data_IF_475312933017
#
_entry.id   IF_475312933017
#
_cell.length_a   1.000
_cell.length_b   1.000
_cell.length_c   1.000
_cell.angle_alpha   90.00
_cell.angle_beta   90.00
_cell.angle_gamma   90.00
#
_symmetry.space_group_name_H-M   'P 1'
#
loop_
_entity.id
_entity.type
_entity.pdbx_description
1 polymer ?
#
# COMPACT_ATOMS: atom_id res chain seq x y z
N UNK A 1 20.55 -32.02 -6.16
CA UNK A 1 19.22 -32.75 -6.24
C UNK A 1 18.56 -32.34 -4.98
N UNK A 2 17.55 -32.01 -4.98
CA UNK A 2 16.19 -31.83 -3.92
C UNK A 2 14.97 -30.84 -4.50
N UNK A 3 13.76 -31.98 -4.58
CA UNK A 3 12.35 -31.29 -4.66
C UNK A 3 12.11 -30.04 -5.24
N UNK A 4 11.82 -30.13 -6.26
CA UNK A 4 11.80 -28.47 -6.89
C UNK A 4 10.11 -28.91 -7.11
N UNK A 5 9.22 -29.08 -5.70
CA UNK A 5 7.80 -28.97 -5.85
C UNK A 5 7.74 -27.41 -5.46
N UNK A 6 6.54 -26.66 -5.78
CA UNK A 6 5.99 -25.75 -5.90
C UNK A 6 5.59 -26.20 -4.05
N UNK A 7 5.73 -25.42 -2.91
CA UNK A 7 4.91 -25.79 -1.68
C UNK A 7 3.22 -25.44 -1.79
N UNK A 8 2.88 -26.65 -1.44
CA UNK A 8 1.72 -26.79 -1.49
C UNK A 8 0.85 -25.68 -0.83
N UNK A 9 0.26 -24.76 -1.85
CA UNK A 9 -0.48 -23.29 -1.08
C UNK A 9 -1.60 -23.78 -0.37
N UNK A 10 -1.53 -23.94 1.17
CA UNK A 10 -2.98 -24.15 1.67
C UNK A 10 -4.17 -23.37 1.20
N UNK A 11 -5.30 -23.74 1.61
CA UNK A 11 -6.61 -23.10 1.16
C UNK A 11 -7.62 -23.45 2.14
N UNK A 12 -8.22 -22.49 2.12
CA UNK A 12 -9.33 -22.84 3.60
C UNK A 12 -10.06 -23.91 3.28
N UNK A 13 -10.51 -24.66 4.04
CA UNK A 13 -11.18 -25.97 3.80
C UNK A 13 -12.95 -26.08 3.96
N UNK A 14 -13.45 -25.22 3.69
CA UNK A 14 -15.42 -24.65 3.86
C UNK A 14 -14.96 -23.35 3.19
N UNK A 15 -16.04 -23.36 2.86
CA UNK A 15 -16.57 -22.01 2.06
C UNK A 15 -16.71 -21.00 2.97
N UNK A 16 -15.91 -19.88 2.52
CA UNK A 16 -16.06 -18.36 3.07
C UNK A 16 -17.57 -18.02 3.45
N UNK A 17 -17.38 -18.06 4.88
CA UNK A 17 -19.07 -17.07 5.27
C UNK A 17 -18.51 -15.95 5.60
N UNK A 18 -19.06 -14.63 5.02
CA UNK A 18 -19.24 -13.10 5.50
C UNK A 18 -19.97 -13.07 6.85
N UNK A 19 -18.90 -12.70 8.22
CA UNK A 19 -19.86 -13.04 9.29
C UNK A 19 -20.06 -11.36 9.82
N UNK A 20 -18.90 -10.46 9.78
CA UNK A 20 -18.91 -9.11 9.90
C UNK A 20 -18.92 -8.08 8.65
N UNK A 21 -19.74 -7.51 8.74
CA UNK A 21 -20.82 -6.43 7.95
C UNK A 21 -21.09 -5.49 8.71
N UNK A 22 -21.08 -4.96 9.93
CA UNK A 22 -21.41 -3.74 10.41
C UNK A 22 -20.70 -2.26 11.02
N UNK A 23 -20.68 -1.69 11.12
CA UNK A 23 -19.81 -0.26 11.76
C UNK A 23 -19.29 -0.67 12.91
N UNK A 24 -17.93 -0.67 12.80
CA UNK A 24 -17.20 -1.11 14.15
C UNK A 24 -16.97 -0.15 15.36
N UNK A 25 -17.36 0.65 16.38
CA UNK A 25 -17.39 1.70 17.51
C UNK A 25 -17.15 0.57 18.78
N UNK A 26 -16.68 1.51 19.61
CA UNK A 26 -16.20 0.88 20.89
C UNK A 26 -15.74 -0.60 21.74
N UNK A 27 -15.29 -1.19 20.24
CA UNK A 27 -15.39 -2.52 20.36
C UNK A 27 -16.70 -2.99 20.14
N UNK A 28 -18.10 -2.35 19.73
CA UNK A 28 -19.11 -3.21 19.22
C UNK A 28 -19.62 -2.65 18.22
N UNK A 29 -20.83 -3.68 17.80
CA UNK A 29 -20.80 -3.78 16.14
C UNK A 29 -22.42 -2.71 16.06
N UNK A 30 -22.52 -1.94 15.18
CA UNK A 30 -23.46 -0.89 14.85
C UNK A 30 -24.10 -1.17 13.64
N UNK A 31 -25.43 -0.93 13.37
CA UNK A 31 -25.84 -0.74 12.19
C UNK A 31 -25.83 1.32 12.09
N UNK A 32 -25.92 1.36 10.87
CA UNK A 32 -25.54 2.86 10.61
C UNK A 32 -27.07 3.69 11.11
N UNK A 33 -26.62 4.89 11.41
CA UNK A 33 -27.63 5.85 11.67
C UNK A 33 -28.95 6.15 10.82
N UNK A 34 -28.85 5.91 9.71
CA UNK A 34 -29.22 6.22 8.44
C UNK A 34 -30.30 4.76 8.22
N UNK A 35 -29.89 3.72 8.84
CA UNK A 35 -30.33 2.64 8.72
C UNK A 35 -29.53 1.48 7.05
N UNK A 36 -29.16 2.06 6.50
CA UNK A 36 -28.71 1.95 5.26
C UNK A 36 -27.79 1.26 5.14
N UNK A 37 -27.72 0.07 4.19
CA UNK A 37 -26.50 -0.45 3.46
C UNK A 37 -26.10 -0.48 2.15
N UNK A 38 -24.50 -0.82 2.13
CA UNK A 38 -24.08 -0.90 0.06
C UNK A 38 -23.88 -2.09 0.00
N UNK A 39 -24.11 -2.73 -1.18
CA UNK A 39 -23.56 -3.75 -1.48
C UNK A 39 -21.90 -3.72 -2.30
N UNK A 40 -21.10 -5.25 -1.70
CA UNK A 40 -20.07 -5.46 -1.94
C UNK A 40 -20.12 -6.55 -2.80
N UNK A 41 -19.25 -6.33 -3.95
CA UNK A 41 -19.22 -7.48 -5.62
C UNK A 41 -17.99 -8.16 -5.15
N UNK A 42 -18.20 -9.35 -5.61
CA UNK A 42 -16.81 -10.16 -6.59
C UNK A 42 -16.65 -9.69 -7.72
N UNK A 43 -14.85 -9.04 -7.77
CA UNK A 43 -14.88 -8.53 -9.54
C UNK A 43 -14.60 -9.58 -10.51
N UNK A 44 -14.42 -10.97 -9.97
CA UNK A 44 -14.39 -11.82 -10.75
C UNK A 44 -15.99 -12.38 -11.58
N UNK A 45 -17.06 -11.93 -10.54
CA UNK A 45 -17.84 -12.49 -11.24
C UNK A 45 -19.78 -11.71 -11.61
N UNK A 46 -18.98 -10.71 -11.22
CA UNK A 46 -19.92 -9.17 -10.67
C UNK A 46 -20.91 -9.66 -10.08
N UNK A 47 -21.11 -10.98 -9.27
CA UNK A 47 -22.18 -10.83 -8.21
C UNK A 47 -21.96 -10.10 -6.66
N UNK A 48 -23.08 -10.16 -6.18
CA UNK A 48 -23.14 -9.40 -4.66
C UNK A 48 -22.72 -10.51 -3.62
N UNK A 49 -21.72 -10.14 -2.97
CA UNK A 49 -21.48 -10.95 -1.97
C UNK A 49 -22.27 -10.80 -0.30
N UNK A 50 -22.29 -9.76 -0.37
CA UNK A 50 -23.35 -9.17 0.83
C UNK A 50 -24.15 -7.73 0.57
N UNK A 51 -24.50 -7.12 1.58
CA UNK A 51 -24.80 -5.97 1.89
C UNK A 51 -23.97 -5.85 3.46
N UNK A 52 -23.52 -4.28 3.67
CA UNK A 52 -22.70 -3.90 4.81
C UNK A 52 -22.98 -2.18 4.65
N UNK A 53 -22.93 -2.29 6.30
CA UNK A 53 -23.62 -0.71 6.71
C UNK A 53 -23.09 0.61 5.99
N UNK A 54 -24.13 1.27 5.67
CA UNK A 54 -23.72 2.61 4.79
C UNK A 54 -23.38 3.84 6.42
N UNK A 55 -21.85 4.06 6.41
CA UNK A 55 -22.03 4.77 8.03
C UNK A 55 -21.74 5.97 7.07
N UNK A 56 -22.10 6.70 7.28
CA UNK A 56 -22.46 8.54 7.16
C UNK A 56 -21.47 9.61 8.43
N UNK A 57 -21.75 10.75 8.07
CA UNK A 57 -21.28 11.57 8.80
C UNK A 57 -20.95 11.62 10.43
N UNK A 58 -23.08 10.97 10.53
CA UNK A 58 -23.35 10.52 11.69
C UNK A 58 -22.72 9.54 12.26
N UNK A 59 -22.00 8.41 12.19
CA UNK A 59 -21.73 7.53 12.42
C UNK A 59 -20.19 7.71 12.51
N UNK A 60 -19.22 8.35 11.46
CA UNK A 60 -18.42 9.17 12.03
C UNK A 60 -18.22 9.77 12.90
N UNK A 61 -19.21 10.51 13.06
CA UNK A 61 -19.48 11.37 14.51
C UNK A 61 -19.38 10.52 15.59
N UNK A 62 -20.49 9.33 15.82
CA UNK A 62 -19.85 8.38 16.79
C UNK A 62 -18.63 8.09 16.74
N UNK A 63 -17.74 7.37 16.34
CA UNK A 63 -16.59 6.80 16.00
C UNK A 63 -15.73 8.04 16.78
N UNK A 64 -15.40 9.19 16.03
CA UNK A 64 -14.43 10.06 16.76
C UNK A 64 -15.52 10.64 17.70
N UNK A 65 -16.32 10.35 18.51
CA UNK A 65 -17.16 9.92 19.75
C UNK A 65 -17.17 8.84 20.73
N UNK A 66 -15.67 7.82 19.89
CA UNK A 66 -15.27 6.83 20.64
C UNK A 66 -13.80 6.67 20.73
N UNK A 67 -13.00 7.37 20.15
CA UNK A 67 -11.54 7.66 20.03
C UNK A 67 -10.77 8.50 21.10
N UNK A 68 -11.05 10.27 21.35
CA UNK A 68 -10.64 11.19 22.34
C UNK A 68 -10.53 11.02 23.86
N UNK A 69 -11.19 9.59 24.01
CA UNK A 69 -11.47 9.44 25.88
C UNK A 69 -11.26 8.04 26.04
N UNK A 70 -10.74 6.88 24.92
CA UNK A 70 -9.79 6.32 25.01
C UNK A 70 -8.37 6.61 24.78
N UNK A 71 -7.66 7.96 24.26
CA UNK A 71 -7.39 9.06 24.35
C UNK A 71 -7.36 10.17 25.48
N UNK A 72 -8.12 9.92 26.15
CA UNK A 72 -8.39 11.46 27.64
C UNK A 72 -7.05 11.04 28.55
N UNK A 73 -6.61 11.96 29.33
CA UNK A 73 -5.35 11.77 30.00
C UNK A 73 -6.08 11.05 31.04
N UNK A 74 -5.43 10.03 31.85
CA UNK A 74 -5.89 8.98 33.21
C UNK A 74 -6.45 7.64 32.42
N UNK A 75 -7.23 8.03 31.09
CA UNK A 75 -7.96 6.35 30.26
C UNK A 75 -6.66 5.48 30.59
N UNK A 76 -7.48 3.76 30.54
CA UNK A 76 -6.51 3.24 30.09
C UNK A 76 -5.23 2.91 29.51
N UNK A 77 -5.56 3.29 28.03
CA UNK A 77 -4.87 3.91 26.79
C UNK A 77 -3.94 5.03 26.85
N UNK A 78 -4.11 5.83 27.82
CA UNK A 78 -3.07 7.03 28.10
C UNK A 78 -2.31 6.61 29.17
N UNK A 79 -2.64 5.24 30.00
CA UNK A 79 -1.78 5.07 31.24
C UNK A 79 -1.34 3.52 31.07
N UNK A 80 -2.01 3.24 30.60
CA UNK A 80 -0.87 1.96 29.79
C UNK A 80 0.49 1.75 29.46
N UNK A 81 1.43 1.23 30.04
CA UNK A 81 2.73 1.09 29.35
C UNK A 81 3.42 0.66 28.30
N UNK A 82 4.48 1.11 27.44
CA UNK A 82 4.72 1.62 26.16
C UNK A 82 4.69 0.76 25.45
N UNK A 83 5.38 -0.50 26.33
CA UNK A 83 5.63 -2.27 26.20
C UNK A 83 4.05 -3.27 25.81
N UNK A 84 3.16 -2.65 26.41
CA UNK A 84 2.02 -3.20 26.70
C UNK A 84 0.98 -2.75 25.24
N UNK A 85 1.42 -2.18 25.03
CA UNK A 85 1.49 -1.35 23.22
C UNK A 85 1.45 -2.25 22.37
N UNK A 86 3.01 -2.29 22.64
CA UNK A 86 3.62 -3.24 21.55
C UNK A 86 2.95 -4.75 21.79
N UNK A 87 2.92 -5.28 23.15
CA UNK A 87 2.33 -6.67 23.22
C UNK A 87 0.81 -7.23 22.34
N UNK A 88 -0.15 -6.05 22.74
CA UNK A 88 -1.39 -6.24 21.66
C UNK A 88 -0.84 -5.90 20.50
N UNK A 89 -0.16 -5.67 19.92
CA UNK A 89 0.02 -5.16 18.24
C UNK A 89 0.97 -6.36 18.16
N UNK A 90 1.58 -7.44 18.82
CA UNK A 90 2.31 -8.37 18.41
C UNK A 90 0.71 -9.38 18.58
N UNK A 91 -0.06 -9.65 19.92
CA UNK A 91 -1.00 -10.18 19.98
C UNK A 91 -2.14 -10.16 18.56
N UNK A 92 -2.30 -8.98 18.30
CA UNK A 92 -2.83 -8.74 16.83
C UNK A 92 -2.39 -9.29 15.47
N UNK A 93 -0.62 -9.69 15.44
CA UNK A 93 -0.19 -10.07 14.39
C UNK A 93 -0.67 -11.50 14.47
N UNK A 94 -0.49 -12.33 15.80
CA UNK A 94 -0.67 -13.65 16.12
C UNK A 94 -2.30 -14.13 15.71
N UNK A 95 -3.08 -13.26 15.69
CA UNK A 95 -4.12 -13.86 15.45
C UNK A 95 -4.67 -13.38 13.58
N UNK A 96 -3.77 -12.52 13.45
CA UNK A 96 -4.08 -12.54 11.79
C UNK A 96 -2.89 -13.79 11.29
N UNK A 97 -2.34 -14.19 11.71
CA UNK A 97 -1.36 -15.27 11.66
C UNK A 97 -2.39 -16.74 11.47
N UNK A 98 -3.47 -16.63 12.31
CA UNK A 98 -4.35 -17.67 12.61
C UNK A 98 -4.96 -17.74 11.96
N UNK A 99 -5.98 -16.70 11.59
CA UNK A 99 -6.49 -16.94 10.46
C UNK A 99 -6.93 -16.08 9.24
N UNK A 100 -5.32 -16.76 8.97
CA UNK A 100 -3.85 -16.12 7.56
C UNK A 100 -5.36 -16.84 6.18
N UNK A 101 -5.51 -17.79 6.28
CA UNK A 101 -6.45 -18.40 5.47
C UNK A 101 -7.49 -17.83 4.96
N UNK A 102 -8.69 -17.57 6.37
CA UNK A 102 -9.58 -16.78 5.73
C UNK A 102 -9.63 -15.87 5.59
N UNK A 103 -8.63 -14.92 6.20
CA UNK A 103 -8.17 -13.23 5.34
C UNK A 103 -7.71 -13.47 4.16
N UNK A 104 -6.84 -14.80 3.69
CA UNK A 104 -6.62 -14.33 2.14
C UNK A 104 -7.54 -15.25 1.14
N UNK A 105 -8.78 -15.87 1.43
CA UNK A 105 -9.43 -15.97 0.58
C UNK A 105 -10.52 -14.79 0.67
N UNK A 106 -10.96 -14.33 2.11
CA UNK A 106 -11.88 -12.86 1.25
C UNK A 106 -11.16 -12.11 0.75
N UNK A 107 -9.61 -11.30 1.09
CA UNK A 107 -9.16 -10.50 -0.15
C UNK A 107 -8.95 -10.73 -1.00
N UNK A 108 -8.77 -12.75 -1.66
CA UNK A 108 -9.12 -12.30 -2.60
C UNK A 108 -10.21 -12.83 -3.53
N UNK A 109 -11.39 -13.16 -2.98
CA UNK A 109 -13.02 -12.65 -3.27
C UNK A 109 -13.50 -11.52 -3.36
N UNK A 110 -13.24 -10.54 -2.59
CA UNK A 110 -13.23 -8.97 -2.69
C UNK A 110 -12.44 -8.14 -3.24
N UNK A 111 -11.01 -8.34 -3.46
CA UNK A 111 -10.54 -7.72 -4.06
C UNK A 111 -9.74 -7.90 -5.45
N UNK A 112 -10.28 -8.92 -5.99
CA UNK A 112 -9.92 -9.66 -7.15
C UNK A 112 -8.76 -10.35 -7.22
N UNK A 113 -8.06 -10.20 -5.55
CA UNK A 113 -6.30 -10.52 -6.01
C UNK A 113 -6.28 -11.92 -6.15
N UNK A 114 -4.88 -12.50 -6.64
CA UNK A 114 -4.62 -13.63 -6.90
C UNK A 114 -4.42 -14.53 -5.30
N UNK A 115 -5.23 -15.60 -5.05
CA UNK A 115 -5.08 -16.50 -3.76
C UNK A 115 -3.83 -16.45 -2.94
N UNK A 116 -2.67 -16.81 -4.48
CA UNK A 116 -1.60 -17.01 -3.97
C UNK A 116 -0.47 -15.73 -3.30
N UNK A 117 -0.86 -14.57 -4.12
CA UNK A 117 -0.08 -13.22 -3.65
C UNK A 117 -0.62 -12.98 -1.92
N UNK A 118 -1.91 -12.80 -2.18
CA UNK A 118 -2.66 -12.29 -0.84
C UNK A 118 -2.48 -13.37 0.46
N UNK A 119 -1.75 -14.76 0.27
CA UNK A 119 -1.45 -15.56 1.21
C UNK A 119 0.12 -15.13 1.88
N UNK A 120 0.82 -15.55 0.25
CA UNK A 120 2.23 -15.69 0.78
C UNK A 120 2.48 -14.05 0.67
N UNK A 121 2.18 -13.33 0.54
CA UNK A 121 2.57 -11.69 -0.19
C UNK A 121 2.05 -10.83 0.91
N UNK A 122 0.91 -10.39 0.70
CA UNK A 122 0.17 -9.40 0.94
C UNK A 122 -0.15 -9.77 2.83
N UNK A 123 -0.87 -10.61 3.27
CA UNK A 123 -0.72 -11.22 4.57
C UNK A 123 0.22 -11.43 5.54
N UNK A 124 1.31 -12.06 4.66
CA UNK A 124 2.83 -11.88 5.44
C UNK A 124 3.43 -10.64 5.76
N UNK A 125 2.90 -10.00 4.58
CA UNK A 125 3.56 -8.17 5.00
C UNK A 125 2.58 -7.59 6.00
N UNK A 126 1.70 -8.30 6.24
CA UNK A 126 0.26 -6.94 7.85
C UNK A 126 1.68 -8.33 8.81
N UNK A 127 1.79 -9.35 8.95
CA UNK A 127 2.31 -9.94 10.13
C UNK A 127 3.58 -9.48 10.28
N UNK A 128 4.07 -9.20 9.39
CA UNK A 128 5.29 -8.92 9.68
C UNK A 128 5.31 -7.11 10.31
N UNK A 129 4.90 -6.19 9.35
CA UNK A 129 4.80 -4.94 9.63
C UNK A 129 3.59 -4.67 11.15
N UNK A 130 3.16 -5.47 11.54
CA UNK A 130 2.71 -5.37 13.11
C UNK A 130 3.43 -6.02 13.85
N UNK A 131 4.30 -7.10 13.75
CA UNK A 131 5.25 -7.11 14.46
C UNK A 131 6.90 -6.46 14.45
N UNK A 132 7.09 -5.69 13.86
CA UNK A 132 7.61 -4.49 13.56
C UNK A 132 7.35 -3.75 14.22
N UNK A 133 6.19 -2.98 14.23
CA UNK A 133 5.51 -1.87 14.69
C UNK A 133 5.50 -1.78 16.42
N UNK A 134 4.83 -3.05 16.61
CA UNK A 134 4.88 -3.47 17.90
C UNK A 134 6.37 -3.18 18.19
N UNK A 135 7.33 -3.78 17.79
CA UNK A 135 9.08 -3.86 18.61
C UNK A 135 9.10 -2.20 18.84
N UNK A 136 8.77 -0.87 18.23
CA UNK A 136 8.97 0.33 18.39
C UNK A 136 8.24 1.10 19.63
N UNK A 137 6.74 0.32 20.18
CA UNK A 137 5.88 0.88 21.06
C UNK A 137 6.49 1.50 22.52
N UNK A 138 7.34 0.83 22.46
CA UNK A 138 8.43 1.02 24.05
C UNK A 138 10.24 2.20 23.51
N UNK A 139 10.26 2.29 22.35
CA UNK A 139 11.24 3.04 21.92
C UNK A 139 11.46 4.30 20.93
N UNK A 140 10.51 4.63 21.10
CA UNK A 140 9.83 6.23 20.67
C UNK A 140 10.26 6.98 21.83
N UNK A 141 11.44 7.59 21.84
CA UNK A 141 12.16 8.44 22.64
C UNK A 141 12.11 9.97 22.04
N UNK A 142 11.65 11.01 23.38
CA UNK A 142 12.65 12.40 23.47
C UNK A 142 14.19 12.27 23.23
N UNK A 143 14.30 13.68 23.36
CA UNK A 143 16.02 14.00 23.92
C UNK A 143 16.22 15.23 24.81
N UNK A 144 17.32 15.10 25.65
CA UNK A 144 17.40 15.91 26.06
C UNK A 144 18.40 17.09 25.37
N UNK A 145 18.43 18.28 25.70
CA UNK A 145 18.94 19.04 24.88
C UNK A 145 19.94 20.40 25.70
N UNK A 146 20.92 20.34 25.15
CA UNK A 146 22.22 21.27 26.19
C UNK A 146 21.82 22.99 25.92
N UNK A 147 20.69 23.38 25.87
CA UNK A 147 20.00 24.91 25.40
C UNK A 147 21.25 26.03 26.76
N UNK A 148 21.32 26.97 26.08
CA UNK A 148 21.99 27.64 26.00
C UNK A 148 21.65 28.41 27.78
N UNK A 149 22.14 28.91 28.21
CA UNK A 149 22.02 29.58 29.88
C UNK A 149 21.56 28.58 30.94
N UNK A 150 21.07 28.39 32.12
CA UNK A 150 20.43 27.74 33.31
C UNK A 150 19.36 27.48 33.32
N UNK A 151 19.34 26.47 32.44
CA UNK A 151 17.88 25.56 31.97
C UNK A 151 18.60 23.91 31.91
N UNK A 152 17.51 23.47 32.14
CA UNK A 152 17.22 22.00 31.80
C UNK A 152 16.18 21.95 30.75
N UNK A 153 16.52 21.25 29.36
CA UNK A 153 15.39 21.50 28.64
C UNK A 153 15.25 19.79 28.14
N UNK A 154 14.06 19.28 27.86
CA UNK A 154 14.14 18.08 27.53
C UNK A 154 13.12 17.63 25.96
N UNK A 155 12.47 16.72 25.20
CA UNK A 155 11.86 16.90 24.64
C UNK A 155 10.55 15.66 25.23
N UNK A 156 9.31 15.01 24.87
CA UNK A 156 8.27 14.40 25.04
C UNK A 156 8.03 14.27 23.69
N UNK A 157 8.28 13.02 23.37
CA UNK A 157 7.22 12.85 21.98
C UNK A 157 5.86 11.77 22.22
N UNK A 158 4.54 12.77 22.38
CA UNK A 158 3.38 12.47 22.41
C UNK A 158 2.32 11.89 21.38
N UNK A 159 1.92 10.99 21.85
CA UNK A 159 0.64 10.50 20.35
C UNK A 159 -0.18 11.79 20.00
N UNK A 160 0.17 11.98 19.11
CA UNK A 160 -1.28 13.06 18.20
C UNK A 160 -2.44 12.88 18.97
N UNK A 161 -3.46 12.04 18.98
CA UNK A 161 -4.64 11.74 19.50
C UNK A 161 -5.76 10.59 18.71
N UNK A 162 -6.12 11.49 18.14
CA UNK A 162 -7.45 11.07 17.09
C UNK A 162 -7.25 11.09 15.46
N UNK A 163 -6.39 9.46 15.09
CA UNK A 163 -6.13 9.81 13.66
C UNK A 163 -7.09 9.17 12.91
N UNK A 164 -7.43 9.67 11.94
CA UNK A 164 -8.74 9.69 10.60
C UNK A 164 -7.80 9.19 9.82
N UNK A 165 -8.56 7.98 9.54
CA UNK A 165 -7.42 6.99 8.12
C UNK A 165 -8.29 5.92 7.11
N UNK A 166 -7.88 7.15 6.13
CA UNK A 166 -8.83 6.58 5.08
C UNK A 166 -7.59 5.50 3.78
N UNK A 167 -8.14 4.09 3.49
CA UNK A 167 -7.49 3.88 2.58
C UNK A 167 -7.85 3.21 1.45
N UNK A 168 -7.20 2.67 0.44
CA UNK A 168 -7.43 2.57 -0.80
C UNK A 168 -7.27 0.92 -0.73
N UNK A 169 -8.28 0.39 -2.16
CA UNK A 169 -9.11 -1.23 -2.52
C UNK A 169 -7.65 -1.86 -2.36
N UNK A 170 -6.65 -1.59 -3.02
CA UNK A 170 -6.16 -2.42 -3.98
C UNK A 170 -5.01 -3.28 -3.03
N UNK A 171 -4.70 -2.83 -2.00
CA UNK A 171 -4.31 -3.54 -0.84
C UNK A 171 -5.17 -3.48 0.65
N UNK A 172 -6.25 -4.10 0.91
CA UNK A 172 -7.28 -3.92 2.10
C UNK A 172 -6.56 -4.20 3.38
N UNK A 173 -6.11 -5.11 3.51
CA UNK A 173 -5.17 -5.15 5.15
C UNK A 173 -3.74 -4.60 4.97
N UNK A 174 -2.84 -4.78 3.54
CA UNK A 174 -1.73 -4.48 3.73
C UNK A 174 -2.00 -2.52 4.42
N UNK A 175 -2.71 -2.09 3.34
CA UNK A 175 -2.59 -1.29 4.10
C UNK A 175 -3.70 -0.64 5.42
N UNK A 176 -4.36 -1.06 5.55
CA UNK A 176 -4.77 -1.16 7.25
C UNK A 176 -3.93 -1.21 8.50
N UNK A 177 -2.97 -2.51 7.76
CA UNK A 177 -1.49 -2.47 9.27
C UNK A 177 -0.19 -1.16 8.87
N UNK A 178 -0.37 -1.05 7.51
CA UNK A 178 0.43 0.46 7.67
C UNK A 178 0.15 1.53 8.29
N UNK A 179 -1.25 1.84 8.19
CA UNK A 179 -1.76 2.65 9.41
C UNK A 179 -2.24 2.40 10.59
N UNK A 180 -2.78 1.18 10.88
CA UNK A 180 -3.24 1.32 12.51
C UNK A 180 -1.59 1.11 13.36
N UNK A 181 -0.70 0.30 12.46
CA UNK A 181 0.35 0.06 12.97
C UNK A 181 1.23 0.80 13.63
N UNK A 182 1.75 1.95 13.05
CA UNK A 182 2.23 2.91 13.67
C UNK A 182 1.56 4.03 14.29
N UNK A 183 0.42 4.18 13.97
CA UNK A 183 -0.27 4.66 15.31
C UNK A 183 -0.66 4.46 16.53
N UNK A 184 -1.30 3.28 16.53
CA UNK A 184 -1.31 2.50 17.82
C UNK A 184 -0.02 2.20 18.87
N UNK A 185 1.06 1.80 17.86
CA UNK A 185 2.52 1.90 18.62
C UNK A 185 2.82 3.20 18.98
N UNK A 186 2.80 3.78 18.43
CA UNK A 186 3.22 5.77 19.29
C UNK A 186 2.07 6.15 19.99
N UNK A 187 0.91 5.38 20.46
CA UNK A 187 -0.61 5.66 21.71
C UNK A 187 -1.63 6.33 20.95
N UNK A 188 -1.75 6.46 19.72
CA UNK A 188 -2.85 7.22 18.84
C UNK A 188 -4.17 6.10 19.38
N UNK A 189 -5.36 7.03 18.70
CA UNK A 189 -6.55 6.39 18.42
C UNK A 189 -7.04 6.48 17.27
N UNK A 190 -7.53 5.52 16.72
CA UNK A 190 -7.92 5.72 14.73
C UNK A 190 -9.07 5.59 15.09
N UNK A 191 -9.94 6.56 13.56
CA UNK A 191 -10.83 5.89 13.44
C UNK A 191 -10.88 5.56 11.87
N UNK A 192 -10.91 4.69 11.45
CA UNK A 192 -10.77 4.30 10.09
C UNK A 192 -11.64 4.19 8.92
N UNK A 193 -11.68 4.55 7.69
CA UNK A 193 -12.82 4.20 6.81
C UNK A 193 -12.12 2.99 5.74
N UNK A 194 -12.24 1.82 5.47
CA UNK A 194 -11.99 1.26 4.41
C UNK A 194 -12.87 1.78 3.18
N UNK A 195 -12.26 1.30 1.73
CA UNK A 195 -12.66 1.64 0.31
C UNK A 195 -13.92 0.76 0.07
N UNK A 196 -15.01 1.11 0.02
CA UNK A 196 -16.36 1.00 -0.13
C UNK A 196 -16.42 -0.33 -1.37
N UNK A 197 -15.52 -0.61 -2.03
CA UNK A 197 -15.00 -2.15 -3.13
C UNK A 197 -14.62 -2.93 -1.94
N UNK A 198 -14.49 -2.81 -0.98
CA UNK A 198 -13.15 -4.21 -0.51
C UNK A 198 -13.43 -3.37 1.18
N UNK A 199 -14.44 -3.23 2.00
CA UNK A 199 -14.47 -3.47 3.27
C UNK A 199 -14.35 -4.64 4.26
N UNK A 200 -14.53 -5.86 4.21
CA UNK A 200 -14.66 -7.11 4.60
C UNK A 200 -13.49 -7.55 5.52
N UNK A 201 -12.52 -7.31 4.89
CA UNK A 201 -11.29 -8.22 5.36
C UNK A 201 -10.77 -7.17 7.04
N UNK A 202 -11.26 -5.52 6.12
CA UNK A 202 -10.73 -4.82 7.62
C UNK A 202 -11.52 -4.51 8.79
N UNK A 203 -13.03 -5.15 8.28
CA UNK A 203 -14.48 -5.74 9.34
C UNK A 203 -13.68 -6.89 9.59
N UNK A 204 -13.11 -7.76 9.48
CA UNK A 204 -12.52 -9.19 10.24
C UNK A 204 -11.58 -9.21 11.05
N UNK A 205 -10.31 -7.78 10.21
CA UNK A 205 -9.30 -7.30 11.49
C UNK A 205 -10.14 -6.60 12.89
N UNK A 206 -11.10 -6.04 12.48
CA UNK A 206 -12.48 -5.35 13.55
C UNK A 206 -12.28 -6.03 15.19
N UNK A 207 -12.80 -7.56 14.50
CA UNK A 207 -12.83 -8.72 15.37
C UNK A 207 -11.77 -9.08 16.04
N UNK A 208 -10.87 -9.56 15.81
CA UNK A 208 -9.54 -9.53 15.83
C UNK A 208 -9.44 -8.65 16.79
N UNK A 209 -8.92 -7.02 16.77
CA UNK A 209 -8.70 -6.12 17.40
C UNK A 209 -9.75 -6.14 18.68
N UNK A 210 -10.99 -6.65 18.71
CA UNK A 210 -11.77 -7.16 19.71
C UNK A 210 -11.57 -8.17 20.67
N UNK A 211 -11.30 -9.21 20.22
CA UNK A 211 -10.60 -10.48 20.81
C UNK A 211 -9.26 -9.52 21.69
N UNK A 212 -8.80 -8.97 21.03
CA UNK A 212 -7.41 -8.58 21.74
C UNK A 212 -8.39 -7.74 22.84
N UNK A 213 -8.95 -6.36 22.11
CA UNK A 213 -9.69 -5.52 23.26
C UNK A 213 -10.60 -5.84 24.08
N UNK A 214 -10.43 -6.96 24.69
CA UNK A 214 -11.54 -7.86 25.62
C UNK A 214 -10.82 -7.25 27.23
N UNK A 215 -9.89 -6.30 27.10
CA UNK A 215 -8.74 -6.23 28.09
C UNK A 215 -9.08 -4.24 28.61
N UNK A 216 -9.82 -3.48 27.49
CA UNK A 216 -9.19 -2.43 27.48
C UNK A 216 -10.60 -1.12 26.92
N UNK A 217 -11.41 -0.36 27.41
CA UNK A 217 -11.88 0.31 26.73
C UNK A 217 -12.63 1.85 27.06
N UNK A 218 -12.79 2.45 26.30
CA UNK A 218 -13.91 3.74 26.25
C UNK A 218 -14.04 5.08 25.46
N UNK A 219 -14.89 5.66 24.38
CA UNK A 219 -15.15 6.85 24.61
C UNK A 219 -14.46 8.19 23.73
N UNK A 220 -14.59 9.72 23.32
CA UNK A 220 -14.24 10.55 22.82
C UNK A 220 -15.76 12.12 22.66
N UNK A 221 -14.80 13.00 21.90
CA UNK A 221 -14.37 13.54 20.80
C UNK A 221 -14.03 14.76 21.11
N UNK A 222 -13.20 15.58 19.90
CA UNK A 222 -13.45 15.55 18.85
C UNK A 222 -12.13 16.43 18.15
N UNK A 223 -12.24 17.27 16.26
CA UNK A 223 -10.80 17.69 15.84
C UNK A 223 -10.93 19.43 15.92
N UNK A 224 -9.32 19.66 15.28
CA UNK A 224 -8.99 20.87 15.62
C UNK A 224 -7.20 21.27 14.30
N UNK A 225 -7.29 21.56 13.13
CA UNK A 225 -6.30 22.31 12.27
C UNK A 225 -5.15 20.57 12.55
N UNK A 226 -5.95 19.99 11.78
CA UNK A 226 -5.35 18.52 11.88
C UNK A 226 -3.96 18.47 11.07
N UNK A 227 -3.24 17.75 11.39
CA UNK A 227 -1.86 16.88 10.31
C UNK A 227 -2.30 16.48 9.24
N UNK A 228 -1.62 16.54 8.02
CA UNK A 228 -2.38 15.42 6.98
C UNK A 228 -0.68 14.85 6.41
N UNK A 229 -0.69 13.00 6.15
CA UNK A 229 0.23 12.51 5.32
C UNK A 229 -1.11 12.32 4.50
N UNK A 230 0.08 12.25 2.64
CA UNK A 230 -0.97 11.69 1.94
C UNK A 230 0.03 11.03 1.01
N UNK A 231 -0.42 9.79 0.94
CA UNK A 231 0.28 8.25 -0.06
C UNK A 231 -0.82 8.07 -1.43
N UNK A 232 0.09 8.74 -2.72
CA UNK A 232 -1.01 8.86 -3.43
C UNK A 232 -0.29 8.37 -4.68
N UNK A 233 -0.96 8.89 -6.09
CA UNK A 233 -0.57 7.96 -7.38
C UNK A 233 0.81 8.20 -7.70
N UNK A 234 0.99 7.42 -8.91
CA UNK A 234 1.95 7.53 -9.29
C UNK A 234 2.65 7.37 -10.97
N UNK A 235 3.47 7.38 -11.55
CA UNK A 235 3.98 7.40 -13.15
C UNK A 235 5.38 7.09 -12.99
N UNK A 236 5.79 6.24 -12.33
CA UNK A 236 7.18 5.50 -11.57
C UNK A 236 8.07 4.98 -13.02
N UNK A 237 9.04 5.47 -13.02
CA UNK A 237 10.04 5.15 -14.13
C UNK A 237 10.89 3.80 -13.83
N UNK A 238 11.52 3.13 -14.90
CA UNK A 238 12.05 2.04 -15.21
C UNK A 238 13.37 2.21 -16.21
N UNK A 239 14.50 2.39 -15.96
CA UNK A 239 15.81 2.73 -16.80
C UNK A 239 16.56 1.91 -16.34
N UNK A 240 16.53 0.99 -17.77
CA UNK A 240 17.02 -0.50 -18.27
C UNK A 240 18.57 -0.03 -19.05
N UNK A 241 19.88 0.11 -18.59
CA UNK A 241 20.79 0.07 -19.28
C UNK A 241 21.75 -1.25 -20.12
N UNK A 242 21.94 -0.73 -20.59
CA UNK A 242 22.76 -2.03 -22.05
C UNK A 242 23.63 -3.00 -21.90
N UNK A 243 24.23 -2.43 -20.31
CA UNK A 243 25.00 -3.33 -19.67
C UNK A 243 24.40 -4.07 -18.02
N UNK A 244 22.69 -4.02 -17.92
CA UNK A 244 22.13 -4.69 -17.23
C UNK A 244 22.20 -5.97 -17.66
N UNK A 245 21.93 -6.78 -16.17
CA UNK A 245 21.32 -7.84 -16.82
C UNK A 245 19.60 -7.92 -17.41
N UNK A 246 19.30 -9.16 -18.45
CA UNK A 246 18.86 -8.13 -19.64
C UNK A 246 17.19 -9.41 -19.16
N UNK A 247 17.83 -10.33 -18.87
CA UNK A 247 16.70 -11.42 -17.98
C UNK A 247 15.95 -10.91 -16.91
N UNK A 248 17.07 -10.52 -15.80
CA UNK A 248 16.63 -9.68 -14.26
C UNK A 248 15.77 -8.51 -15.03
N UNK A 249 15.85 -7.70 -15.37
CA UNK A 249 15.46 -6.67 -15.87
C UNK A 249 13.96 -6.59 -16.47
N UNK A 250 14.30 -7.51 -17.40
CA UNK A 250 12.65 -8.22 -17.91
C UNK A 250 11.65 -8.50 -17.27
N UNK A 251 12.23 -9.23 -16.10
CA UNK A 251 11.46 -9.88 -15.29
C UNK A 251 10.67 -9.41 -14.07
N UNK A 252 11.71 -8.24 -13.50
CA UNK A 252 11.70 -7.35 -12.59
C UNK A 252 10.50 -5.87 -13.14
N UNK A 253 10.93 -5.69 -14.38
CA UNK A 253 10.02 -4.46 -15.45
C UNK A 253 8.72 -5.03 -15.31
N UNK A 254 8.76 -6.42 -15.49
CA UNK A 254 7.21 -6.96 -16.08
C UNK A 254 6.39 -6.88 -15.03
N UNK A 255 7.40 -7.49 -13.74
CA UNK A 255 6.58 -7.83 -12.79
C UNK A 255 6.31 -6.64 -12.06
N UNK A 256 7.44 -5.32 -11.84
CA UNK A 256 6.73 -4.08 -11.53
C UNK A 256 6.14 -3.00 -11.85
N UNK A 257 5.64 -3.62 -13.24
CA UNK A 257 4.10 -3.12 -13.91
C UNK A 257 2.59 -4.09 -13.69
N UNK A 258 2.41 -5.27 -13.48
CA UNK A 258 1.93 -6.28 -13.69
C UNK A 258 1.08 -6.76 -12.57
N UNK A 259 2.06 -6.75 -11.52
CA UNK A 259 2.13 -7.14 -10.12
C UNK A 259 -0.31 -6.51 -9.49
N UNK A 260 -0.66 -7.16 -9.03
CA UNK A 260 -2.04 -7.16 -8.48
C UNK A 260 -2.13 -6.55 -9.57
N UNK A 261 -2.88 -7.38 -10.76
CA UNK A 261 -3.05 -6.79 -12.17
C UNK A 261 -3.05 -5.02 -12.33
N UNK A 262 -1.76 -4.46 -12.04
CA UNK A 262 -1.39 -2.69 -12.66
C UNK A 262 -1.98 -2.13 -11.38
N UNK A 263 -2.68 -2.84 -10.27
CA UNK A 263 -3.07 -1.73 -9.52
C UNK A 263 -2.31 -1.70 -8.51
N UNK A 264 -1.08 -0.93 -8.41
CA UNK A 264 -0.39 -0.49 -7.55
C UNK A 264 0.16 0.85 -7.94
N UNK A 265 0.32 1.77 -7.03
CA UNK A 265 0.56 3.25 -6.87
C UNK A 265 2.01 3.29 -7.41
N UNK A 266 3.12 2.63 -7.52
CA UNK A 266 4.55 2.22 -7.73
C UNK A 266 4.97 1.45 -8.97
N UNK A 267 3.47 1.10 -9.84
CA UNK A 267 3.80 0.65 -10.94
C UNK A 267 4.70 1.43 -12.01
N UNK A 268 5.58 0.96 -12.23
CA UNK A 268 6.81 0.82 -13.44
C UNK A 268 5.88 1.06 -14.96
N UNK A 269 5.46 2.13 -14.75
CA UNK A 269 4.42 2.33 -15.85
C UNK A 269 4.95 3.37 -16.89
N UNK A 270 6.49 3.07 -16.99
CA UNK A 270 6.99 3.74 -17.95
C UNK A 270 8.82 3.74 -17.96
N UNK A 271 8.88 2.21 -18.81
CA UNK A 271 10.41 1.87 -18.91
C UNK A 271 10.85 1.91 -20.09
N UNK A 272 12.24 3.02 -19.86
CA UNK A 272 13.28 3.11 -20.47
C UNK A 272 14.47 2.58 -20.61
N UNK A 273 14.47 2.22 -22.14
CA UNK A 273 15.36 1.35 -22.32
C UNK A 273 16.50 1.83 -23.27
N UNK A 274 17.75 0.87 -23.25
CA UNK A 274 18.67 1.68 -23.47
C UNK A 274 18.34 1.33 -25.67
N UNK A 275 18.82 1.75 -26.45
CA UNK A 275 18.56 1.43 -27.77
C UNK A 275 19.10 0.33 -28.51
N UNK A 276 20.16 0.27 -27.95
CA UNK A 276 20.93 -0.92 -28.23
C UNK A 276 20.39 -2.22 -28.15
N UNK A 277 19.79 -2.37 -26.68
CA UNK A 277 19.21 -3.82 -26.08
C UNK A 277 17.81 -3.39 -26.31
N UNK A 278 16.98 -2.48 -26.82
CA UNK A 278 16.07 -2.32 -26.55
C UNK A 278 14.83 -3.01 -27.45
N UNK A 279 15.09 -3.73 -28.66
CA UNK A 279 14.34 -4.61 -29.44
C UNK A 279 14.25 -6.01 -29.02
N UNK A 280 15.30 -6.31 -28.13
CA UNK A 280 14.99 -7.54 -27.42
C UNK A 280 14.73 -7.58 -26.14
N UNK A 281 14.65 -6.32 -25.61
CA UNK A 281 13.75 -6.21 -24.40
C UNK A 281 12.18 -6.28 -24.63
N UNK A 282 11.87 -5.47 -25.77
CA UNK A 282 10.65 -5.44 -26.26
C UNK A 282 10.03 -7.01 -26.72
N UNK A 283 10.98 -7.45 -27.00
CA UNK A 283 10.20 -9.03 -28.07
C UNK A 283 10.15 -9.60 -26.46
N UNK A 284 11.26 -9.71 -25.49
CA UNK A 284 11.24 -10.87 -24.38
C UNK A 284 10.19 -10.15 -23.52
N UNK A 285 9.42 -9.16 -23.09
CA UNK A 285 8.84 -8.77 -22.51
C UNK A 285 7.01 -9.28 -22.76
N UNK A 286 7.08 -8.83 -24.34
CA UNK A 286 5.92 -9.48 -25.04
C UNK A 286 5.69 -11.08 -24.91
N UNK A 287 6.47 -11.29 -24.88
CA UNK A 287 6.85 -13.02 -25.02
C UNK A 287 6.44 -13.63 -23.38
N UNK A 288 7.19 -12.07 -22.24
CA UNK A 288 6.64 -12.70 -20.94
C UNK A 288 4.88 -12.11 -20.45
N UNK A 289 4.57 -10.96 -21.34
CA UNK A 289 3.09 -10.92 -21.31
C UNK A 289 2.08 -11.95 -21.80
N UNK A 290 2.38 -12.25 -22.52
CA UNK A 290 1.69 -13.77 -23.46
C UNK A 290 1.50 -15.13 -22.26
N UNK A 291 2.41 -15.08 -21.78
CA UNK A 291 2.43 -16.23 -20.37
C UNK A 291 1.51 -16.16 -19.18
N UNK A 292 0.24 -14.92 -19.15
CA UNK A 292 -1.03 -15.14 -18.36
C UNK A 292 -1.52 -15.93 -18.68
N UNK A 293 -2.25 -16.21 -17.51
CA UNK A 293 -3.18 -17.40 -17.56
C UNK A 293 -4.31 -16.15 -16.54
N UNK A 294 -5.52 -15.66 -17.56
CA UNK A 294 -6.56 -14.79 -16.60
C UNK A 294 -7.64 -16.17 -16.41
N UNK A 295 -8.63 -15.94 -15.03
CA UNK A 295 -9.04 -16.44 -14.15
C UNK A 295 -9.61 -16.14 -13.01
N UNK A 296 -10.44 -16.71 -12.45
CA UNK A 296 -11.21 -16.86 -11.01
C UNK A 296 -9.44 -16.88 -10.20
N UNK A 297 -9.86 -15.74 -9.43
CA UNK A 297 -8.21 -15.44 -8.81
C UNK A 297 -7.78 -16.48 -7.26
N UNK A 298 -9.21 -17.72 -7.17
CA UNK A 298 -8.95 -18.50 -6.23
C UNK A 298 -8.49 -19.45 -6.89
N UNK A 299 -8.84 -20.27 -8.45
CA UNK A 299 -8.26 -21.03 -8.97
C UNK A 299 -6.99 -21.25 -9.23
N UNK A 300 -6.00 -22.48 -8.89
CA UNK A 300 -4.90 -22.62 -8.29
C UNK A 300 -4.33 -22.51 -9.90
N UNK A 301 -3.07 -22.07 -10.11
CA UNK A 301 -2.55 -22.05 -11.59
C UNK A 301 -3.07 -20.53 -12.40
N UNK A 302 -4.20 -19.87 -12.37
CA UNK A 302 -4.67 -18.54 -12.60
C UNK A 302 -3.20 -17.22 -12.16
N UNK A 303 -3.14 -16.70 -13.31
CA UNK A 303 -1.68 -15.35 -12.73
C UNK A 303 -2.30 -14.44 -13.36
N UNK A 304 -3.69 -13.60 -13.43
CA UNK A 304 -4.04 -12.74 -13.37
C UNK A 304 -5.18 -12.80 -13.10
N UNK A 305 -5.96 -11.92 -12.38
CA UNK A 305 -7.33 -11.44 -11.85
C UNK A 305 -7.96 -10.56 -12.39
N UNK A 306 -9.09 -10.43 -12.40
CA UNK A 306 -10.33 -8.66 -12.85
C UNK A 306 -9.19 -7.97 -12.40
N UNK A 307 -10.07 -6.59 -12.48
CA UNK A 307 -9.93 -5.10 -11.95
C UNK A 307 -11.01 -4.89 -10.96
N UNK A 308 -10.66 -4.22 -10.30
CA UNK A 308 -11.77 -4.28 -9.06
C UNK A 308 -12.95 -3.82 -9.26
N UNK A 309 -13.34 -3.31 -10.18
CA UNK A 309 -14.82 -2.73 -10.21
C UNK A 309 -14.65 -1.85 -11.97
N UNK A 310 -16.06 -1.65 -12.31
CA UNK A 310 -16.69 -1.18 -13.53
C UNK A 310 -15.82 0.00 -13.77
N UNK A 311 -15.80 1.18 -12.94
CA UNK A 311 -15.22 2.37 -13.31
C UNK A 311 -13.72 2.02 -13.82
N UNK A 312 -12.95 1.44 -12.70
CA UNK A 312 -11.58 1.02 -13.35
C UNK A 312 -11.02 0.79 -14.56
N UNK A 313 -12.30 -0.16 -14.82
CA UNK A 313 -11.95 -1.23 -15.83
C UNK A 313 -12.68 -0.14 -17.36
N UNK A 314 -13.33 0.46 -17.34
CA UNK A 314 -13.90 1.55 -18.46
C UNK A 314 -12.56 2.56 -18.46
N UNK A 315 -12.03 3.22 -17.56
CA UNK A 315 -10.63 4.16 -17.80
C UNK A 315 -9.90 3.23 -17.52
N UNK A 316 -9.45 2.26 -18.19
CA UNK A 316 -8.11 1.50 -18.36
C UNK A 316 -8.30 1.39 -19.81
N UNK A 317 -10.02 0.91 -20.14
CA UNK A 317 -10.04 0.59 -21.75
C UNK A 317 -9.82 1.82 -22.22
N UNK A 318 -10.51 3.69 -21.97
CA UNK A 318 -10.03 4.51 -22.30
C UNK A 318 -9.09 4.47 -23.14
N UNK A 319 -7.66 4.69 -21.91
CA UNK A 319 -6.44 4.50 -21.71
C UNK A 319 -5.83 3.33 -22.83
N UNK A 320 -5.83 2.54 -22.81
CA UNK A 320 -5.72 1.22 -24.00
C UNK A 320 -6.08 1.99 -25.62
N UNK A 321 -7.52 2.77 -25.44
CA UNK A 321 -7.58 3.30 -26.63
C UNK A 321 -7.02 4.57 -27.31
N UNK A 322 -6.42 5.32 -26.19
CA UNK A 322 -5.66 6.51 -26.19
C UNK A 322 -4.11 6.29 -26.77
N UNK A 323 -3.60 5.16 -26.41
CA UNK A 323 -2.01 4.47 -26.73
C UNK A 323 -2.47 4.20 -27.75
N UNK A 324 -3.66 3.72 -28.30
CA UNK A 324 -3.56 3.18 -30.10
C UNK A 324 -4.20 4.38 -30.81
N UNK A 325 -4.87 5.11 -30.70
CA UNK A 325 -4.85 6.80 -31.34
C UNK A 325 -4.04 7.62 -31.20
N UNK A 326 -2.77 7.58 -30.48
CA UNK A 326 -1.76 8.88 -30.18
C UNK A 326 -0.69 7.84 -31.26
N UNK A 327 -0.86 6.85 -31.33
CA UNK A 327 0.35 5.90 -32.34
C UNK A 327 1.42 5.25 -31.47
N UNK A 328 1.32 4.65 -30.29
CA UNK A 328 2.47 3.70 -29.51
C UNK A 328 1.91 2.19 -30.30
N UNK A 329 2.65 1.75 -30.57
CA UNK A 329 2.48 -0.06 -31.49
C UNK A 329 2.25 -0.85 -30.36
N UNK A 330 0.62 -1.47 -30.32
CA UNK A 330 0.45 -2.18 -29.57
C UNK A 330 0.80 -3.72 -29.63
N UNK A 331 1.72 -4.19 -28.80
CA UNK A 331 2.25 -5.51 -29.17
C UNK A 331 1.77 -7.33 -28.86
N UNK A 332 0.73 -6.46 -27.70
CA UNK A 332 0.00 -7.48 -27.31
C UNK A 332 -1.23 -7.33 -26.12
N UNK A 333 -2.00 -7.68 -26.47
CA UNK A 333 -3.31 -7.55 -25.35
C UNK A 333 -4.38 -6.27 -25.97
N UNK A 334 -4.83 -5.28 -25.26
CA UNK A 334 -5.31 -4.32 -26.16
C UNK A 334 -6.77 -4.74 -25.79
N UNK A 335 -7.41 -5.04 -24.89
CA UNK A 335 -9.26 -5.21 -25.26
C UNK A 335 -9.19 -6.10 -23.44
N UNK A 336 -10.68 -6.23 -23.87
CA UNK A 336 -11.08 -7.10 -22.59
C UNK A 336 -11.29 -8.60 -22.67
N UNK A 337 -11.13 -9.11 -21.66
CA UNK A 337 -11.44 -11.25 -21.72
C UNK A 337 -12.52 -11.85 -21.04
N UNK A 338 -13.14 -12.75 -21.17
CA UNK A 338 -13.80 -13.46 -20.84
C UNK A 338 -15.56 -12.79 -20.86
N UNK A 339 -16.37 -13.52 -20.77
CA UNK A 339 -17.96 -12.72 -20.74
C UNK A 339 -18.41 -12.29 -19.35
N UNK A 340 -17.67 -12.34 -18.26
CA UNK A 340 -18.29 -12.05 -16.69
C UNK A 340 -16.88 -11.90 -16.41
N UNK A 341 -16.97 -10.56 -15.12
CA UNK A 341 -15.95 -9.76 -14.11
C UNK A 341 -14.99 -9.10 -15.01
N UNK A 342 -14.30 -7.76 -14.56
CA UNK A 342 -13.82 -7.14 -14.75
C UNK A 342 -12.19 -7.38 -15.52
N UNK A 343 -11.75 -8.42 -16.87
CA UNK A 343 -10.96 -8.87 -17.13
C UNK A 343 -10.12 -8.44 -18.15
N UNK A 344 -9.10 -7.48 -17.90
CA UNK A 344 -8.22 -6.99 -19.00
C UNK A 344 -6.92 -7.65 -19.38
N UNK A 345 -7.34 -7.53 -20.91
CA UNK A 345 -5.99 -8.76 -21.52
C UNK A 345 -4.50 -7.55 -20.24
N UNK A 346 -3.51 -8.45 -20.69
CA UNK A 346 -2.12 -7.84 -20.36
C UNK A 346 -1.72 -7.49 -21.53
N UNK A 347 -1.26 -5.77 -21.57
CA UNK A 347 -1.49 -5.03 -22.71
C UNK A 347 0.59 -4.86 -22.78
N UNK A 348 0.93 -4.66 -23.59
CA UNK A 348 2.56 -4.21 -23.65
C UNK A 348 2.33 -3.03 -25.34
N UNK A 349 2.72 -1.92 -24.66
CA UNK A 349 2.93 -0.88 -25.73
C UNK A 349 4.57 -0.72 -26.13
N UNK A 350 4.92 -0.67 -27.24
CA UNK A 350 6.43 -0.01 -27.79
C UNK A 350 5.67 1.29 -28.28
N UNK A 351 6.93 1.74 -28.76
CA UNK A 351 7.26 2.98 -29.31
C UNK A 351 6.68 4.26 -28.74
N UNK A 352 6.22 4.30 -27.16
CA UNK A 352 5.81 5.04 -26.55
C UNK A 352 6.36 6.34 -26.50
N UNK A 353 6.11 7.44 -26.55
CA UNK A 353 6.34 9.05 -26.37
C UNK A 353 5.97 9.44 -25.29
N UNK A 354 7.20 10.62 -24.53
CA UNK A 354 6.98 11.07 -23.69
C UNK A 354 5.17 12.11 -23.21
N UNK A 355 5.14 12.28 -24.57
CA UNK A 355 4.16 13.08 -24.64
C UNK A 355 2.62 12.25 -24.51
N UNK A 356 2.08 11.48 -24.81
CA UNK A 356 1.30 10.35 -24.82
C UNK A 356 0.22 10.04 -23.53
N UNK A 357 -0.87 9.88 -23.54
CA UNK A 357 -1.89 10.49 -22.37
C UNK A 357 -1.42 9.00 -21.48
N UNK A 358 -0.99 7.79 -21.84
CA UNK A 358 -0.54 6.45 -21.83
C UNK A 358 1.20 6.68 -20.74
N UNK A 359 1.84 7.30 -21.73
CA UNK A 359 2.82 7.94 -20.67
C UNK A 359 2.28 9.25 -19.19
N UNK A 360 1.24 9.77 -19.63
CA UNK A 360 1.76 10.45 -18.27
C UNK A 360 0.29 10.40 -17.24
N UNK A 361 -0.39 9.63 -17.65
CA UNK A 361 -1.88 9.54 -16.74
C UNK A 361 -1.46 8.12 -15.77
N UNK A 362 -1.62 8.18 -15.07
CA UNK A 362 -1.63 7.07 -14.29
C UNK A 362 -3.17 5.68 -14.44
N UNK A 363 -2.95 4.64 -15.03
CA UNK A 363 -3.48 3.56 -15.91
C UNK A 363 -4.17 3.00 -14.69
N UNK A 364 -3.28 2.36 -13.79
CA UNK A 364 -3.79 1.27 -12.60
C UNK A 364 -4.42 0.31 -12.60
N UNK A 365 -4.03 -0.20 -13.99
CA UNK A 365 -4.20 -2.07 -14.80
C UNK A 365 -2.98 -2.05 -15.83
N UNK A 366 -2.90 -3.31 -16.23
CA UNK A 366 -2.35 -4.70 -16.88
C UNK A 366 -1.39 -3.61 -18.07
N UNK A 367 -1.00 -2.59 -18.21
CA UNK A 367 -0.65 -1.62 -19.27
C UNK A 367 0.99 -1.43 -19.54
N UNK A 368 1.67 -2.04 -19.77
CA UNK A 368 3.27 -1.43 -20.49
C UNK A 368 3.22 -0.93 -21.08
N UNK A 369 4.30 0.49 -20.83
CA UNK A 369 4.66 1.09 -22.12
C UNK A 369 6.08 1.21 -21.54
N UNK A 370 6.72 0.81 -22.72
CA UNK A 370 8.37 0.87 -23.21
C UNK A 370 8.80 1.81 -24.18
N UNK A 371 9.47 2.77 -23.79
CA UNK A 371 10.13 3.80 -24.22
C UNK A 371 11.69 3.90 -24.72
N UNK A 372 11.98 4.51 -25.63
CA UNK A 372 13.44 4.58 -25.90
C UNK A 372 14.31 5.56 -25.73
N UNK A 373 15.41 5.20 -25.10
CA UNK A 373 16.45 6.17 -24.78
C UNK A 373 17.74 5.91 -25.39
N UNK A 374 18.57 7.04 -25.39
CA UNK A 374 19.94 7.17 -26.11
C UNK A 374 21.20 7.83 -24.87
N UNK A 375 20.60 8.64 -24.45
CA UNK A 375 21.69 9.36 -23.50
C UNK A 375 21.63 9.48 -22.06
N UNK A 376 22.07 9.44 -21.03
CA UNK A 376 21.88 9.35 -19.67
C UNK A 376 21.13 10.30 -18.75
N UNK A 377 21.79 11.48 -19.48
CA UNK A 377 21.54 12.89 -18.59
C UNK A 377 19.85 13.10 -19.56
N UNK A 378 19.61 12.86 -20.35
CA UNK A 378 18.23 12.94 -21.61
C UNK A 378 17.12 11.93 -20.57
N UNK A 379 17.55 10.57 -20.60
CA UNK A 379 16.41 9.47 -19.56
C UNK A 379 16.12 10.17 -18.12
N UNK A 380 17.31 11.11 -17.67
CA UNK A 380 17.38 11.32 -16.14
C UNK A 380 16.51 12.51 -16.65
N UNK A 381 16.35 13.57 -17.48
CA UNK A 381 15.68 14.62 -17.31
C UNK A 381 13.94 14.11 -17.65
N UNK A 382 13.97 13.15 -18.54
CA UNK A 382 12.21 12.46 -18.92
C UNK A 382 11.85 11.45 -17.63
N UNK A 383 13.08 10.75 -17.26
CA UNK A 383 11.96 10.22 -16.09
C UNK A 383 12.00 11.17 -14.74
N UNK A 384 12.44 12.12 -14.60
CA UNK A 384 11.95 13.26 -14.08
C UNK A 384 10.73 14.19 -14.11
N UNK A 385 10.74 14.38 -15.93
CA UNK A 385 9.77 15.40 -16.33
C UNK A 385 8.15 14.95 -15.76
N UNK A 386 7.88 15.02 -14.90
CA UNK A 386 6.18 14.33 -14.55
C UNK A 386 6.04 14.91 -12.46
N UNK A 387 4.79 15.28 -12.69
CA UNK A 387 4.64 15.90 -11.11
C UNK A 387 4.09 15.01 -10.06
N UNK A 388 4.33 13.40 -10.69
CA UNK A 388 4.38 12.22 -9.61
C UNK A 388 5.87 11.93 -8.98
N UNK A 389 6.09 11.43 -8.33
CA UNK A 389 7.53 11.01 -7.27
C UNK A 389 7.54 10.05 -6.77
N UNK A 390 7.06 9.27 -6.51
CA UNK A 390 6.57 7.95 -5.82
C UNK A 390 7.56 6.67 -5.68
N UNK A 391 8.29 6.25 -6.90
CA UNK A 391 8.92 5.17 -6.60
C UNK A 391 10.06 5.63 -8.22
N UNK A 392 11.32 4.51 -8.60
CA UNK A 392 11.89 4.64 -9.76
C UNK A 392 12.77 3.02 -9.62
N UNK A 393 12.60 3.03 -10.76
CA UNK A 393 14.12 1.57 -10.91
C UNK A 393 15.22 1.93 -11.90
N UNK A 394 16.30 1.32 -11.34
CA UNK A 394 17.24 2.02 -12.60
C UNK A 394 18.19 0.15 -12.61
N UNK A 395 18.40 -0.10 -13.72
CA UNK A 395 19.20 -1.56 -14.19
C UNK A 395 20.29 -1.38 -14.63
N UNK A 396 21.25 -1.51 -14.14
CA UNK A 396 22.83 -1.60 -14.80
C UNK A 396 23.72 -2.41 -13.51
N UNK A 397 25.02 -2.86 -14.47
CA UNK A 397 26.11 -3.57 -13.68
C UNK A 397 27.54 -2.43 -13.50
N UNK A 398 26.94 -1.27 -13.73
CA UNK A 398 28.01 -0.24 -13.50
C UNK A 398 27.63 0.67 -11.79
N UNK A 399 28.63 0.49 -11.20
CA UNK A 399 28.07 1.03 -9.79
C UNK A 399 28.25 2.61 -9.71
N UNK A 400 28.73 3.44 -10.56
CA UNK A 400 29.04 5.08 -10.90
C UNK A 400 27.63 5.01 -11.42
N UNK A 401 27.23 4.22 -12.59
CA UNK A 401 25.73 4.29 -13.06
C UNK A 401 24.82 4.63 -12.17
N UNK A 402 24.55 3.28 -11.17
CA UNK A 402 23.55 2.81 -10.36
C UNK A 402 23.59 4.08 -9.05
N UNK A 403 24.40 4.61 -8.63
CA UNK A 403 24.98 5.49 -7.58
C UNK A 403 24.47 6.96 -7.94
N UNK A 404 24.85 7.42 -9.23
CA UNK A 404 24.36 9.04 -10.25
C UNK A 404 23.17 8.55 -10.63
N UNK A 405 22.92 7.70 -11.17
CA UNK A 405 21.12 7.59 -11.05
C UNK A 405 19.90 7.64 -10.07
N UNK A 406 19.95 7.03 -9.43
CA UNK A 406 19.48 7.01 -8.40
C UNK A 406 19.44 7.78 -7.12
N UNK A 407 20.49 8.90 -7.30
CA UNK A 407 21.02 10.35 -6.69
C UNK A 407 20.37 11.27 -7.49
N UNK A 408 19.74 11.74 -8.60
CA UNK A 408 19.33 12.31 -9.48
C UNK A 408 18.04 12.06 -10.05
N UNK A 409 17.18 11.07 -9.32
CA UNK A 409 15.73 10.42 -9.67
C UNK A 409 15.08 11.06 -8.63
N UNK A 410 14.23 11.91 -9.02
CA UNK A 410 12.90 12.69 -8.01
C UNK A 410 11.83 11.96 -7.30
N UNK A 411 12.49 10.87 -6.77
CA UNK A 411 11.37 9.82 -6.65
C UNK A 411 11.47 9.32 -4.80
N UNK A 412 10.35 8.77 -4.08
CA UNK A 412 10.51 8.13 -2.69
C UNK A 412 11.31 7.43 -2.08
N UNK A 413 11.42 6.09 -3.19
CA UNK A 413 12.12 5.20 -3.22
C UNK A 413 12.72 4.91 -4.96
N UNK A 414 14.70 4.71 -4.65
CA UNK A 414 14.79 3.86 -6.18
C UNK A 414 15.00 2.64 -5.73
N UNK A 415 15.19 1.77 -6.70
CA UNK A 415 15.51 0.31 -6.85
C UNK A 415 16.30 0.46 -7.50
N UNK A 416 18.03 -0.22 -7.30
CA UNK A 416 18.62 -1.14 -8.12
C UNK A 416 18.27 -2.47 -8.39
N UNK A 417 18.77 -2.88 -10.02
CA UNK A 417 18.45 -4.25 -9.97
C UNK A 417 17.43 -4.94 -9.91
N UNK A 418 16.74 -4.43 -9.00
CA UNK A 418 15.23 -4.86 -8.68
C UNK A 418 14.00 -3.96 -8.70
N UNK A 419 12.69 -4.56 -8.49
CA UNK A 419 11.62 -3.27 -8.20
C UNK A 419 10.92 -4.03 -7.43
N UNK A 420 9.74 -3.13 -6.99
CA UNK A 420 8.86 -3.28 -6.00
C UNK A 420 9.06 -3.77 -4.46
N UNK A 421 10.57 -4.03 -3.98
CA UNK A 421 10.78 -4.48 -2.92
C UNK A 421 10.43 -3.44 -1.51
N UNK A 422 9.53 -3.63 -1.14
CA UNK A 422 8.87 -3.50 0.25
C UNK A 422 9.28 -4.40 1.18
N UNK A 423 9.45 -3.18 1.87
CA UNK A 423 9.82 -3.98 3.91
C UNK A 423 9.69 -3.12 4.31
N UNK A 424 9.13 -3.59 5.99
CA UNK A 424 8.68 -2.87 6.88
C UNK A 424 9.90 -1.54 7.70
N UNK A 425 10.73 -2.13 8.05
CA UNK A 425 11.88 -2.03 8.11
C UNK A 425 12.63 -0.23 7.37
N UNK A 426 12.08 -0.28 6.19
CA UNK A 426 12.19 0.96 5.00
C UNK A 426 11.30 2.27 5.07
N UNK A 427 11.92 3.23 5.20
CA UNK A 427 10.40 4.19 4.61
C UNK A 427 10.10 4.10 3.35
N UNK A 428 8.90 4.29 3.18
CA UNK A 428 8.38 4.38 2.22
C UNK A 428 7.36 5.99 1.88
N UNK A 429 7.04 6.48 1.07
CA UNK A 429 5.84 7.40 0.18
C UNK A 429 7.01 8.46 -0.58
N UNK A 430 5.78 9.41 -0.98
CA UNK A 430 6.32 10.09 -2.30
C UNK A 430 7.16 11.36 -2.40
N UNK A 431 7.78 11.94 -3.05
CA UNK A 431 8.10 13.17 -3.67
C UNK A 431 7.06 13.83 -4.60
N UNK A 432 6.76 14.87 -5.06
CA UNK A 432 5.98 15.97 -5.64
C UNK A 432 4.53 15.73 -4.97
N UNK A 433 4.11 15.76 -6.07
CA UNK A 433 2.25 15.31 -5.77
C UNK A 433 1.97 13.67 -5.63
N UNK A 434 3.22 12.82 -5.60
CA UNK A 434 2.70 11.40 -5.15
C UNK A 434 2.87 11.17 -3.30
N UNK A 435 3.02 12.27 -2.85
CA UNK A 435 2.66 12.11 -1.11
C UNK A 435 3.27 13.14 -0.28
N UNK A 436 2.74 13.48 1.06
CA UNK A 436 3.22 14.05 1.82
C UNK A 436 3.52 13.23 3.28
N UNK A 437 5.01 13.19 3.64
CA UNK A 437 4.73 12.82 4.84
C UNK A 437 5.73 10.97 4.73
N UNK A 438 6.15 10.27 5.15
CA UNK A 438 6.27 8.86 5.24
C UNK A 438 5.50 7.73 5.98
N UNK A 439 4.96 6.42 5.61
CA UNK A 439 5.10 5.53 6.46
C UNK A 439 6.31 4.75 6.08
N UNK A 440 6.26 3.47 7.15
CA UNK A 440 7.01 2.86 7.64
C UNK A 440 8.43 3.03 7.83
N UNK A 441 9.42 2.34 8.14
CA UNK A 441 10.77 2.35 9.01
C UNK A 441 10.85 3.57 10.15
N UNK A 442 11.92 3.76 10.93
CA UNK A 442 11.56 4.86 11.87
C UNK A 442 10.65 6.30 11.73
N UNK A 443 10.66 6.69 10.32
CA UNK A 443 10.73 8.02 10.48
C UNK A 443 8.75 7.79 10.05
N UNK A 444 8.28 6.89 9.70
CA UNK A 444 6.63 6.04 9.76
C UNK A 444 6.06 6.96 10.88
N UNK A 445 7.05 6.40 12.37
CA UNK A 445 6.41 7.21 13.66
C UNK A 445 6.26 8.80 13.95
N UNK A 446 7.29 9.31 13.04
CA UNK A 446 7.02 10.87 13.69
C UNK A 446 5.89 11.28 13.22
N UNK A 447 5.53 11.13 12.23
CA UNK A 447 4.16 11.26 11.38
C UNK A 447 2.74 11.05 12.61
N UNK A 448 2.92 10.58 13.50
CA UNK A 448 2.25 9.88 14.30
C UNK A 448 2.78 10.58 16.00
N UNK A 449 3.70 11.19 15.87
CA UNK A 449 4.05 11.79 17.14
C UNK A 449 3.90 13.36 17.18
N UNK A 450 3.64 14.00 18.60
CA UNK A 450 3.84 15.63 18.46
C UNK A 450 4.82 15.24 19.55
N UNK A 451 5.33 16.24 19.55
CA UNK A 451 6.86 17.14 19.64
C UNK A 451 6.84 17.94 21.09
N UNK A 452 6.57 17.97 22.37
CA UNK A 452 6.57 18.80 23.18
C UNK A 452 7.71 18.91 23.90
N UNK A 453 8.28 20.39 23.62
CA UNK A 453 9.74 21.05 24.19
C UNK A 453 9.25 21.22 25.87
N UNK A 454 10.01 20.62 26.68
CA UNK A 454 9.86 21.35 28.45
C UNK A 454 11.39 21.68 28.90
N UNK A 455 10.96 22.88 29.10
CA UNK A 455 12.32 23.70 29.51
C UNK A 455 12.07 24.28 31.03
N UNK A 456 12.74 23.77 32.21
CA UNK A 456 13.11 23.85 33.67
C UNK A 456 13.86 24.66 33.81
N UNK A 457 13.88 26.03 34.42
CA UNK A 457 14.77 26.57 34.90
C UNK A 457 15.24 26.34 36.12
N UNK A 458 16.92 26.14 36.05
CA UNK A 458 17.99 25.74 37.33
C UNK A 458 18.84 26.53 37.88
N UNK A 459 19.23 26.18 38.63
CA UNK A 459 19.96 27.20 39.76
C UNK A 459 21.27 27.27 38.67
N UNK A 460 21.84 26.47 38.17
CA UNK A 460 23.20 26.39 37.62
C UNK A 460 23.43 25.15 36.38
N UNK A 461 23.90 25.45 35.19
CA UNK A 461 23.65 24.04 34.34
C UNK A 461 25.61 23.67 34.46
N UNK A 462 25.39 22.30 34.63
CA UNK A 462 26.95 21.66 33.88
C UNK A 462 26.74 20.72 32.84
N UNK A 463 27.95 20.46 32.04
CA UNK A 463 27.83 19.91 31.59
C UNK A 463 27.90 18.12 32.11
#
# INVERSE_FOLDING_TARGET
MSSSGKPDLPVLPTDLKIQYTKIFINNEWHDSVSGKKFPVFNPATEEELCQVEEGDKADVDKAVKAARQAFQIGSPWRTMDASERGRLLYKLADLIERDRLLLATMESMNGGKLYSNAYLNDLAGCIKTLRYCAGWADKIQGRTIPIDGNFFTYTRHEPIGVCGQIIPWNFPLVMLIWKIGPALSCGNTVVVKPAEQTPLTALHVASLIKEVGKLIKEAAGKSNLKRVTLELGGKSPCIVLADADLDNAVEFAHHGVFYHQGQCCIAASRIFVEESIYDEFVRRSVERAKKYILGNPLTPGVTQGPQIDKEQYDKILDLIESGKKEGAKLECGGGPWGNKGYFVQPTVFSNVTDEMRIAKEEIFGPVQQIMKFKSLDDVIKRANNTFYGLSAGVFTNDIDKAVTISSALQAGTVWVNCYGVVTAQCPFGGFKMSGNGRELGEYGFHEYTEVKTVTVKISQKNS
#
